data_IF_519623843774
#
_entry.id   IF_519623843774
#
_cell.length_a   1.000
_cell.length_b   1.000
_cell.length_c   1.000
_cell.angle_alpha   90.00
_cell.angle_beta   90.00
_cell.angle_gamma   90.00
#
_symmetry.space_group_name_H-M   'P 1'
#
loop_
_entity.id
_entity.type
_entity.pdbx_description
1 polymer ?
#
# COMPACT_ATOMS: atom_id res chain seq x y z
N UNK A 1 -13.10 23.98 8.17
CA UNK A 1 -12.57 23.73 9.52
C UNK A 1 -12.96 22.12 9.23
N UNK A 2 -14.11 21.23 8.68
CA UNK A 2 -14.60 20.30 9.08
C UNK A 2 -13.23 19.05 8.02
N UNK A 3 -13.24 19.93 6.68
CA UNK A 3 -12.80 18.95 5.50
C UNK A 3 -10.74 19.10 6.11
N UNK A 4 -10.89 20.12 7.26
CA UNK A 4 -9.35 20.08 6.87
C UNK A 4 -8.83 19.18 8.33
N UNK A 5 -9.65 19.13 8.97
CA UNK A 5 -10.13 17.58 10.33
C UNK A 5 -9.24 16.43 9.49
N UNK A 6 -10.49 16.18 8.26
CA UNK A 6 -10.82 14.73 7.29
C UNK A 6 -9.30 14.62 6.96
N UNK A 7 -8.80 15.51 6.05
CA UNK A 7 -7.72 15.58 5.21
C UNK A 7 -6.35 15.12 6.30
N UNK A 8 -6.44 16.25 7.26
CA UNK A 8 -5.22 15.85 8.55
C UNK A 8 -5.30 14.21 8.92
N UNK A 9 -6.28 13.96 9.66
CA UNK A 9 -6.17 12.62 10.05
C UNK A 9 -6.43 11.91 9.10
N UNK A 10 -6.77 11.86 7.78
CA UNK A 10 -6.10 10.72 6.54
C UNK A 10 -4.76 10.51 6.42
N UNK A 11 -4.24 11.85 6.44
CA UNK A 11 -2.88 11.77 6.05
C UNK A 11 -1.88 10.85 7.61
N UNK A 12 -2.57 10.83 8.47
CA UNK A 12 -2.11 10.35 9.58
C UNK A 12 -2.21 8.78 9.46
N UNK A 13 -3.05 8.36 9.51
CA UNK A 13 -3.85 7.12 9.19
C UNK A 13 -3.51 6.27 7.68
N UNK A 14 -3.09 7.35 6.65
CA UNK A 14 -2.17 6.56 5.54
C UNK A 14 -0.61 6.43 5.87
N UNK A 15 -0.23 7.42 6.53
CA UNK A 15 1.35 7.25 7.01
C UNK A 15 1.69 6.27 8.57
N UNK A 16 0.89 5.54 8.68
CA UNK A 16 0.92 4.71 9.66
C UNK A 16 1.22 3.42 9.26
N UNK A 17 2.41 2.99 10.09
CA UNK A 17 2.52 1.46 9.33
C UNK A 17 1.50 0.70 9.51
N UNK A 18 1.01 0.75 10.52
CA UNK A 18 -0.74 -0.54 11.00
C UNK A 18 -1.66 -0.37 9.25
N UNK A 19 -1.61 0.91 9.15
CA UNK A 19 -2.46 0.89 7.79
C UNK A 19 -2.03 0.81 6.54
N UNK A 20 -0.35 1.03 6.41
CA UNK A 20 0.08 0.03 5.16
C UNK A 20 -0.23 -1.63 5.43
N UNK A 21 -0.02 -2.09 6.27
CA UNK A 21 -0.25 -3.52 6.46
C UNK A 21 -1.59 -3.78 6.66
N UNK A 22 -2.07 -3.09 6.90
CA UNK A 22 -3.92 -3.58 6.61
C UNK A 22 -4.19 -3.23 5.05
N UNK A 23 -3.56 -2.44 4.25
CA UNK A 23 -3.62 -2.52 2.96
C UNK A 23 -2.97 -3.14 1.93
N UNK A 24 -1.95 -3.49 3.02
CA UNK A 24 -1.38 -4.73 2.57
C UNK A 24 -2.13 -6.39 2.23
N UNK A 25 -2.71 -6.25 3.29
CA UNK A 25 -3.33 -7.66 3.99
C UNK A 25 -4.18 -7.82 3.14
N UNK A 26 -5.04 -6.48 3.03
CA UNK A 26 -6.35 -6.70 1.85
C UNK A 26 -6.35 -7.12 0.21
N UNK A 27 -5.21 -6.51 -0.02
CA UNK A 27 -4.75 -6.75 -1.33
C UNK A 27 -4.10 -8.52 -1.44
N UNK A 28 -3.47 -9.08 -0.44
CA UNK A 28 -3.01 -10.19 -0.85
C UNK A 28 -4.13 -10.89 -0.54
N UNK A 29 -5.24 -10.89 0.10
CA UNK A 29 -6.57 -11.91 -0.31
C UNK A 29 -7.40 -11.88 -1.46
N UNK A 30 -7.26 -10.19 -1.70
CA UNK A 30 -8.29 -10.33 -3.14
C UNK A 30 -7.03 -10.59 -3.96
N UNK A 31 -5.74 -10.50 -4.01
CA UNK A 31 -5.17 -11.10 -5.18
C UNK A 31 -4.85 -12.78 -5.14
N UNK A 32 -4.68 -13.31 -4.35
CA UNK A 32 -4.69 -14.36 -3.24
C UNK A 32 -6.44 -15.24 -3.81
N UNK A 33 -7.57 -14.48 -3.69
CA UNK A 33 -8.58 -15.20 -4.27
C UNK A 33 -8.59 -14.43 -5.64
N UNK A 34 -8.50 -13.40 -6.46
CA UNK A 34 -8.75 -13.37 -8.11
C UNK A 34 -7.97 -13.85 -8.36
N UNK A 35 -6.82 -14.44 -8.80
CA UNK A 35 -5.14 -15.42 -9.37
C UNK A 35 -5.16 -16.88 -9.24
N UNK A 36 -6.40 -17.14 -8.26
CA UNK A 36 -6.25 -18.41 -7.40
C UNK A 36 -4.99 -19.13 -7.10
N UNK A 37 -3.84 -17.84 -6.28
CA UNK A 37 -2.70 -18.56 -6.25
C UNK A 37 -2.33 -18.59 -4.84
N UNK A 38 -1.56 -19.47 -4.11
CA UNK A 38 -1.47 -19.37 -2.66
C UNK A 38 -0.78 -18.19 -2.15
N UNK A 39 -1.16 -17.81 -0.71
CA UNK A 39 -0.72 -16.89 -0.07
C UNK A 39 0.52 -16.11 -0.26
N UNK A 40 1.42 -17.57 0.06
CA UNK A 40 2.81 -16.81 0.01
C UNK A 40 3.35 -16.15 -1.50
N UNK A 41 3.09 -17.12 -2.31
CA UNK A 41 3.08 -16.13 -3.30
C UNK A 41 2.17 -14.78 -3.88
N UNK A 42 0.96 -14.64 -3.06
CA UNK A 42 0.28 -13.46 -3.73
C UNK A 42 1.24 -12.43 -2.46
N UNK A 43 1.39 -12.84 -1.02
CA UNK A 43 2.58 -12.06 -0.35
C UNK A 43 3.84 -11.60 -0.94
N UNK A 44 4.46 -12.39 -1.61
CA UNK A 44 5.77 -11.94 -2.78
C UNK A 44 5.19 -11.28 -3.86
N UNK A 45 4.07 -11.43 -4.53
CA UNK A 45 3.80 -10.26 -5.65
C UNK A 45 3.51 -9.05 -4.87
N UNK A 46 2.83 -9.00 -3.98
CA UNK A 46 2.03 -7.32 -3.13
C UNK A 46 3.33 -6.95 -2.64
N UNK A 47 4.75 -7.26 -2.08
CA UNK A 47 5.57 -6.62 -2.05
C UNK A 47 6.29 -6.42 -2.52
N UNK A 48 6.67 -7.20 -3.98
CA UNK A 48 7.29 -6.88 -5.63
C UNK A 48 6.51 -5.31 -6.12
N UNK A 49 5.12 -5.47 -5.46
CA UNK A 49 4.64 -3.92 -6.69
C UNK A 49 4.71 -3.14 -5.35
N UNK A 50 4.86 -3.26 -4.31
CA UNK A 50 5.11 -2.48 -3.12
C UNK A 50 6.06 -1.70 -3.31
N UNK A 51 7.66 -2.58 -3.07
CA UNK A 51 8.63 -2.19 -3.34
C UNK A 51 8.85 -1.51 -4.94
N UNK A 52 8.22 -1.55 -5.71
CA UNK A 52 8.63 -1.16 -7.28
C UNK A 52 7.53 0.35 -7.23
N UNK A 53 6.71 0.54 -6.54
CA UNK A 53 5.79 1.59 -6.30
C UNK A 53 6.44 1.99 -5.59
N UNK A 54 6.86 2.69 -4.74
CA UNK A 54 7.84 3.24 -3.83
C UNK A 54 8.96 3.44 -4.35
N UNK A 55 9.74 2.61 -4.81
CA UNK A 55 10.77 2.93 -5.59
C UNK A 55 10.69 3.97 -6.97
N UNK A 56 9.60 3.59 -7.55
CA UNK A 56 9.44 4.64 -8.85
C UNK A 56 8.97 6.04 -7.87
N UNK A 57 7.73 6.35 -6.31
CA UNK A 57 7.70 7.54 -6.39
C UNK A 57 8.97 8.01 -5.66
N UNK A 58 9.97 7.52 -5.34
CA UNK A 58 10.72 7.92 -4.62
C UNK A 58 11.88 7.90 -5.70
N UNK A 59 12.17 7.47 -7.14
CA UNK A 59 13.04 7.83 -8.30
C UNK A 59 12.18 9.06 -8.55
N UNK A 60 11.02 9.30 -9.05
CA UNK A 60 9.98 10.72 -9.69
C UNK A 60 10.50 12.05 -8.60
N UNK A 61 10.78 11.87 -7.34
CA UNK A 61 10.52 12.69 -6.27
C UNK A 61 12.36 13.45 -6.55
N UNK A 62 13.09 12.49 -6.59
CA UNK A 62 14.47 13.07 -6.82
C UNK A 62 14.86 13.50 -8.31
N UNK A 63 14.19 13.58 -9.57
CA UNK A 63 14.06 14.01 -10.75
C UNK A 63 13.89 15.16 -10.80
N UNK A 64 13.19 15.93 -9.22
CA UNK A 64 12.99 17.79 -9.18
C UNK A 64 14.16 17.93 -8.72
#
# INVERSE_FOLDING_TARGET
>A
MKTWIITQTIKKILGSKKAIYTIAAILISILSDSLGIDEETAKTLVYSIMALVLGQSVADINKK
#
